data_IF_139432952274
#
_entry.id   IF_139432952274
#
_cell.length_a   1.000
_cell.length_b   1.000
_cell.length_c   1.000
_cell.angle_alpha   90.00
_cell.angle_beta   90.00
_cell.angle_gamma   90.00
#
_symmetry.space_group_name_H-M   'P 1'
#
loop_
_entity.id
_entity.type
_entity.pdbx_description
1 polymer ?
#
# COMPACT_ATOMS: atom_id res chain seq x y z
N UNK A 1 -3.99 -1.36 -5.10
CA UNK A 1 -4.59 -0.88 -6.56
C UNK A 1 -5.97 -1.49 -6.16
N UNK A 2 -5.98 -2.97 -7.02
CA UNK A 2 -7.09 -3.26 -6.97
C UNK A 2 -8.62 -3.33 -5.80
N UNK A 3 -7.84 -3.66 -4.90
CA UNK A 3 -9.08 -3.35 -3.76
C UNK A 3 -9.49 -1.82 -3.23
N UNK A 4 -8.80 -0.99 -3.15
CA UNK A 4 -8.85 0.27 -3.43
C UNK A 4 -9.85 0.70 -4.58
N UNK A 5 -9.65 0.28 -5.17
CA UNK A 5 -10.59 0.90 -6.91
C UNK A 5 -11.89 -0.05 -6.20
N UNK A 6 -11.56 -1.35 -6.02
CA UNK A 6 -13.33 -2.06 -6.09
C UNK A 6 -14.01 -1.64 -4.86
N UNK A 7 -13.44 -1.33 -3.75
CA UNK A 7 -14.02 -0.82 -2.66
C UNK A 7 -14.80 0.59 -2.82
N UNK A 8 -14.10 1.55 -3.38
CA UNK A 8 -14.33 3.07 -3.93
C UNK A 8 -15.20 3.00 -4.96
N UNK A 9 -15.47 1.90 -5.77
CA UNK A 9 -16.71 1.68 -6.58
C UNK A 9 -17.55 1.10 -6.04
N UNK A 10 -17.98 0.02 -5.25
CA UNK A 10 -18.84 -0.49 -4.57
C UNK A 10 -18.96 0.29 -3.58
N UNK A 11 -18.22 0.70 -2.69
CA UNK A 11 -18.98 1.28 -1.21
C UNK A 11 -19.39 2.76 -1.10
N UNK A 12 -18.74 3.49 -2.30
CA UNK A 12 -18.80 4.81 -2.32
C UNK A 12 -18.99 5.80 -3.83
N UNK A 13 -19.05 4.40 -4.82
CA UNK A 13 -19.76 4.67 -5.94
C UNK A 13 -18.66 5.97 -7.00
N UNK A 14 -18.01 5.89 -6.87
CA UNK A 14 -16.48 6.30 -7.34
C UNK A 14 -16.35 5.85 -8.45
N UNK A 15 -16.93 6.69 -10.09
CA UNK A 15 -16.65 6.20 -11.33
C UNK A 15 -15.17 5.90 -11.82
N UNK A 16 -14.05 5.36 -11.67
CA UNK A 16 -12.91 5.38 -12.12
C UNK A 16 -13.61 5.26 -13.98
N UNK A 17 -12.29 5.62 -14.29
CA UNK A 17 -12.26 6.12 -16.42
C UNK A 17 -12.02 4.19 -16.46
N UNK A 18 -12.29 3.47 -17.72
CA UNK A 18 -11.98 2.42 -18.29
C UNK A 18 -10.49 2.49 -18.09
N UNK A 19 -9.95 3.08 -18.77
CA UNK A 19 -8.24 3.58 -18.55
C UNK A 19 -7.64 3.14 -17.48
N UNK A 20 -7.89 3.65 -16.45
CA UNK A 20 -7.85 3.36 -14.98
C UNK A 20 -8.04 1.83 -14.75
N UNK A 21 -8.57 0.87 -15.20
CA UNK A 21 -8.78 -0.25 -14.73
C UNK A 21 -7.96 -0.98 -15.60
N UNK A 22 -7.69 -0.38 -16.89
CA UNK A 22 -6.37 -1.29 -18.14
C UNK A 22 -5.33 -1.26 -17.33
N UNK A 23 -4.87 0.35 -16.80
CA UNK A 23 -3.25 0.68 -15.54
C UNK A 23 -2.92 -0.16 -14.76
N UNK A 24 -4.33 -0.59 -13.80
CA UNK A 24 -4.33 -0.97 -12.91
C UNK A 24 -4.11 -2.72 -13.33
N UNK A 25 -5.30 -3.72 -13.74
CA UNK A 25 -4.88 -4.99 -14.72
C UNK A 25 -3.04 -5.10 -15.12
N UNK A 26 -2.71 -3.85 -15.95
CA UNK A 26 -1.79 -4.08 -16.24
C UNK A 26 -0.17 -4.39 -14.95
N UNK A 27 -0.54 -3.37 -14.41
CA UNK A 27 0.70 -3.31 -13.37
C UNK A 27 0.32 -4.52 -12.12
N UNK A 28 -1.27 -5.12 -11.81
CA UNK A 28 -0.98 -6.27 -11.29
C UNK A 28 -0.88 -7.27 -12.08
N UNK A 29 -0.93 -7.39 -13.24
CA UNK A 29 -0.54 -8.67 -13.81
C UNK A 29 0.72 -8.58 -14.19
N UNK A 30 1.64 -7.66 -14.74
CA UNK A 30 3.24 -7.30 -14.27
C UNK A 30 3.97 -7.97 -13.27
N UNK A 31 3.61 -7.36 -12.27
CA UNK A 31 3.65 -7.92 -10.87
C UNK A 31 3.92 -9.52 -10.60
N UNK A 32 2.77 -9.88 -10.90
CA UNK A 32 2.07 -11.08 -10.39
C UNK A 32 3.36 -11.63 -11.92
N UNK A 33 3.62 -12.03 -12.72
CA UNK A 33 4.12 -12.42 -13.68
C UNK A 33 5.82 -12.51 -12.93
N UNK A 34 6.27 -10.96 -12.69
CA UNK A 34 8.11 -10.86 -12.28
C UNK A 34 7.84 -12.02 -11.10
N UNK A 35 7.05 -12.09 -9.92
CA UNK A 35 6.51 -13.08 -8.88
C UNK A 35 6.92 -14.33 -9.08
N UNK A 36 6.03 -14.69 -10.27
CA UNK A 36 5.89 -16.26 -10.59
C UNK A 36 7.09 -16.59 -11.14
N UNK A 37 8.20 -15.61 -12.09
CA UNK A 37 9.02 -16.36 -12.95
C UNK A 37 10.63 -16.21 -11.57
N UNK A 38 10.18 -15.53 -10.64
CA UNK A 38 11.10 -15.56 -9.71
C UNK A 38 11.12 -16.50 -8.39
N UNK A 39 10.20 -17.38 -8.65
CA UNK A 39 8.99 -18.60 -7.69
C UNK A 39 9.99 -20.06 -8.24
N UNK A 40 11.16 -19.97 -7.27
CA UNK A 40 11.77 -21.41 -7.71
C UNK A 40 10.72 -22.91 -6.97
N UNK A 41 11.26 -23.93 -7.59
CA UNK A 41 10.48 -25.21 -7.14
C UNK A 41 10.69 -25.17 -5.31
N UNK A 42 11.94 -24.62 -4.85
CA UNK A 42 11.95 -25.21 -3.21
C UNK A 42 11.07 -24.22 -2.71
N UNK A 43 10.35 -23.03 -2.94
CA UNK A 43 9.88 -21.29 -2.55
C UNK A 43 8.10 -22.24 -3.11
N UNK A 44 7.97 -23.42 -3.92
CA UNK A 44 6.91 -23.68 -4.31
C UNK A 44 6.24 -24.85 -3.27
N UNK A 45 7.33 -25.46 -2.73
CA UNK A 45 7.03 -26.71 -1.91
C UNK A 45 7.11 -26.24 0.03
N UNK A 46 7.50 -25.02 -0.01
CA UNK A 46 7.70 -24.06 1.20
C UNK A 46 6.29 -23.47 1.37
N UNK A 47 5.75 -22.85 -0.11
CA UNK A 47 4.19 -22.00 -0.19
C UNK A 47 3.19 -23.19 0.11
N UNK A 48 3.14 -24.49 -0.12
CA UNK A 48 2.61 -25.81 0.04
C UNK A 48 2.89 -26.74 1.23
N UNK A 49 3.20 -25.76 2.41
CA UNK A 49 2.85 -26.50 3.42
C UNK A 49 1.39 -26.09 4.58
N UNK A 50 0.78 -27.02 4.47
CA UNK A 50 -0.59 -27.05 5.16
C UNK A 50 -1.34 -26.12 5.30
N UNK A 51 -1.32 -24.36 5.49
CA UNK A 51 -1.44 -23.43 5.90
C UNK A 51 -1.61 -22.32 4.42
N UNK A 52 -1.47 -22.70 3.46
CA UNK A 52 -1.28 -21.87 2.26
C UNK A 52 -2.81 -21.39 2.26
N UNK A 53 -3.59 -22.04 2.15
CA UNK A 53 -5.16 -20.94 1.63
C UNK A 53 -5.47 -19.96 3.21
N UNK A 54 -5.03 -20.71 4.08
CA UNK A 54 -5.50 -19.65 5.33
C UNK A 54 -4.37 -17.94 5.31
N UNK A 55 -3.42 -18.57 4.52
CA UNK A 55 -2.02 -17.45 4.80
C UNK A 55 -2.81 -16.33 3.17
N UNK A 56 -3.13 -17.37 2.45
CA UNK A 56 -3.84 -16.29 1.09
C UNK A 56 -4.79 -15.49 1.45
N UNK A 57 -6.04 -16.60 2.01
CA UNK A 57 -6.87 -15.72 3.17
C UNK A 57 -6.83 -14.43 3.33
N UNK A 58 -6.16 -14.91 4.65
CA UNK A 58 -5.11 -13.31 5.43
C UNK A 58 -4.81 -12.08 4.63
N UNK A 59 -3.86 -12.50 3.70
CA UNK A 59 -3.70 -11.53 2.61
C UNK A 59 -4.41 -10.79 1.67
N UNK A 60 -5.51 -11.56 1.52
CA UNK A 60 -6.40 -10.59 0.85
C UNK A 60 -7.43 -10.15 1.40
N UNK A 61 -7.79 -10.37 2.47
CA UNK A 61 -8.68 -9.85 4.18
C UNK A 61 -7.78 -8.22 4.28
N UNK A 62 -6.78 -8.41 4.49
CA UNK A 62 -5.62 -7.35 5.04
C UNK A 62 -5.60 -6.26 3.55
N UNK A 63 -5.54 -6.95 2.42
CA UNK A 63 -5.55 -5.64 1.19
C UNK A 63 -6.65 -5.69 1.06
N UNK A 64 -8.12 -6.18 1.27
CA UNK A 64 -9.26 -5.57 1.57
C UNK A 64 -9.97 -4.42 2.52
N UNK A 65 -9.67 -5.06 3.75
CA UNK A 65 -9.56 -3.80 4.76
C UNK A 65 -8.52 -2.43 4.41
N UNK A 66 -7.30 -2.58 3.78
CA UNK A 66 -6.64 -1.46 3.52
C UNK A 66 -7.19 -1.05 2.27
N UNK A 67 -8.03 -1.45 0.90
CA UNK A 67 -8.84 -0.95 0.21
C UNK A 67 -10.09 0.31 1.12
N UNK A 68 -10.72 -0.82 1.72
CA UNK A 68 -12.24 0.13 2.61
C UNK A 68 -11.01 1.32 3.22
N UNK A 69 -10.47 1.31 3.80
CA UNK A 69 -10.17 2.20 4.81
C UNK A 69 -9.44 3.29 3.68
N UNK A 70 -8.91 3.19 2.84
CA UNK A 70 -7.87 3.99 1.54
C UNK A 70 -9.27 4.56 1.27
N UNK A 71 -10.70 3.93 1.06
CA UNK A 71 -11.36 4.78 0.14
C UNK A 71 -12.74 5.69 0.90
N UNK A 72 -12.32 4.68 2.27
CA UNK A 72 -13.15 5.82 3.94
C UNK A 72 -12.09 7.57 3.67
N UNK A 73 -11.29 7.25 3.65
CA UNK A 73 -10.17 8.12 3.85
C UNK A 73 -10.77 9.15 2.87
N UNK A 74 -10.80 9.03 1.55
CA UNK A 74 -11.21 9.59 0.47
C UNK A 74 -12.72 10.52 0.78
N UNK A 75 -13.16 9.07 0.99
CA UNK A 75 -14.44 9.90 0.94
C UNK A 75 -14.94 10.80 2.11
N UNK A 76 -14.37 10.67 3.45
CA UNK A 76 -14.06 11.54 4.37
C UNK A 76 -13.71 13.11 4.19
N UNK A 77 -12.28 12.75 3.39
CA UNK A 77 -11.88 13.84 2.86
C UNK A 77 -12.92 14.76 1.38
N UNK A 78 -13.67 14.41 1.15
CA UNK A 78 -14.65 14.81 -0.22
C UNK A 78 -16.00 15.04 0.55
N UNK A 79 -16.46 14.80 1.42
CA UNK A 79 -17.68 15.36 2.50
C UNK A 79 -17.39 16.38 3.20
N UNK A 80 -16.65 15.87 4.08
CA UNK A 80 -15.74 17.79 4.96
C UNK A 80 -14.27 18.27 4.48
N UNK A 81 -14.62 18.93 3.59
CA UNK A 81 -13.19 19.54 3.39
C UNK A 81 -13.01 20.24 3.87
N UNK A 82 -13.10 20.70 5.56
CA UNK A 82 -12.59 21.42 6.13
C UNK A 82 -11.45 20.73 7.26
N UNK A 83 -11.51 19.36 7.01
CA UNK A 83 -11.11 18.57 7.89
C UNK A 83 -9.61 18.36 6.87
N UNK A 84 -8.39 18.47 8.24
CA UNK A 84 -7.03 18.46 7.40
C UNK A 84 -6.63 17.18 8.01
N UNK A 85 -5.70 17.08 7.18
CA UNK A 85 -4.97 15.44 6.72
C UNK A 85 -4.69 14.88 7.92
N UNK A 86 -4.45 16.12 8.74
CA UNK A 86 -4.07 15.41 10.31
C UNK A 86 -4.86 14.96 11.49
N UNK A 87 -5.83 15.62 11.40
CA UNK A 87 -6.98 15.18 12.01
C UNK A 87 -7.39 13.80 11.61
N UNK A 88 -7.65 13.33 10.47
CA UNK A 88 -8.18 11.97 9.78
C UNK A 88 -6.64 11.03 10.43
N UNK A 89 -5.56 11.65 10.57
CA UNK A 89 -4.22 11.08 10.82
C UNK A 89 -3.84 10.68 12.41
N UNK A 90 -4.44 11.81 13.24
CA UNK A 90 -4.71 11.69 14.43
C UNK A 90 -5.88 10.49 15.26
N UNK A 91 -7.04 10.81 14.25
CA UNK A 91 -7.90 9.67 14.88
C UNK A 91 -7.72 8.68 14.54
N UNK A 92 -7.16 8.03 13.49
CA UNK A 92 -7.00 6.82 12.97
C UNK A 92 -5.41 6.63 13.88
N UNK A 93 -4.24 6.80 14.34
CA UNK A 93 -3.42 6.21 15.00
C UNK A 93 -3.67 6.14 16.38
N UNK A 94 -4.84 7.36 16.68
CA UNK A 94 -4.95 7.18 18.16
C UNK A 94 -6.29 5.77 18.44
N UNK A 95 -7.29 5.79 17.86
CA UNK A 95 -7.65 4.45 17.78
C UNK A 95 -6.95 2.79 17.65
N UNK A 96 -6.37 2.94 16.45
CA UNK A 96 -4.89 2.36 16.17
C UNK A 96 -4.04 1.62 17.22
N UNK A 97 -4.04 2.68 18.07
CA UNK A 97 -3.31 2.52 19.23
C UNK A 97 -3.85 1.63 20.37
N UNK A 98 -5.00 2.45 20.74
CA UNK A 98 -6.44 1.68 21.47
C UNK A 98 -6.19 -0.22 21.27
N UNK A 99 -6.35 0.00 19.81
CA UNK A 99 -6.57 -1.04 19.56
C UNK A 99 -5.87 -2.14 19.90
N UNK A 100 -4.46 -1.69 19.28
CA UNK A 100 -3.28 -2.35 19.69
C UNK A 100 -2.55 -2.79 20.91
N UNK A 101 -3.23 -1.70 21.75
CA UNK A 101 -2.78 -1.69 23.71
C UNK A 101 -3.66 -2.94 23.93
N UNK A 102 -5.12 -2.95 23.60
CA UNK A 102 -5.96 -3.93 23.99
C UNK A 102 -5.56 -5.51 23.63
N UNK A 103 -4.94 -5.64 22.55
CA UNK A 103 -4.64 -6.75 21.77
C UNK A 103 -3.45 -7.17 22.50
N UNK A 104 -2.19 -6.45 22.47
CA UNK A 104 -1.13 -6.31 23.25
C UNK A 104 -1.29 -6.95 24.84
N UNK A 105 -2.09 -6.30 25.56
CA UNK A 105 -1.91 -6.56 26.69
C UNK A 105 -3.63 -7.67 26.99
N UNK A 106 -4.70 -7.12 26.54
CA UNK A 106 -6.08 -8.13 27.10
C UNK A 106 -5.99 -9.04 26.75
N UNK A 107 -5.57 -9.62 25.66
CA UNK A 107 -5.49 -10.65 25.12
C UNK A 107 -4.97 -12.34 26.05
N UNK A 108 -5.65 -13.41 26.76
CA UNK A 108 -4.85 -14.63 26.89
C UNK A 108 -3.72 -14.87 26.54
N UNK A 109 -3.13 -14.87 25.48
CA UNK A 109 -1.81 -15.20 24.70
C UNK A 109 -1.33 -14.06 24.51
N UNK A 110 -1.37 -12.75 25.23
CA UNK A 110 -0.88 -11.52 24.44
C UNK A 110 0.89 -12.08 25.23
N UNK A 111 1.29 -11.51 24.34
CA UNK A 111 3.11 -11.12 24.29
C UNK A 111 3.82 -9.88 25.03
N UNK A 112 2.72 -9.01 25.14
CA UNK A 112 2.75 -7.70 25.34
C UNK A 112 4.15 -7.29 26.33
N UNK A 113 3.59 -7.90 27.84
CA UNK A 113 4.47 -7.44 28.84
C UNK A 113 5.86 -8.73 28.54
N UNK A 114 5.99 -9.50 27.65
CA UNK A 114 7.71 -10.15 27.54
C UNK A 114 7.94 -9.37 26.42
N UNK A 115 7.31 -8.68 25.53
CA UNK A 115 7.90 -7.41 24.57
C UNK A 115 8.87 -6.47 25.13
N UNK A 116 8.10 -5.67 26.55
CA UNK A 116 8.69 -4.90 27.05
C UNK A 116 9.82 -5.17 28.08
N UNK A 117 9.72 -6.49 28.52
CA UNK A 117 10.80 -6.84 29.26
C UNK A 117 11.98 -7.18 28.27
N UNK A 118 11.85 -7.58 27.10
CA UNK A 118 12.68 -8.01 26.49
C UNK A 118 13.52 -6.56 25.90
N UNK A 119 12.74 -5.84 25.82
CA UNK A 119 13.32 -4.13 25.57
C UNK A 119 13.69 -3.62 26.88
N UNK A 120 13.84 -3.60 27.98
CA UNK A 120 14.66 -3.65 29.12
C UNK A 120 15.72 -4.47 29.16
N UNK A 121 16.14 -5.43 29.22
CA UNK A 121 17.23 -6.17 28.84
C UNK A 121 17.99 -5.79 27.81
N UNK A 122 17.55 -5.59 26.77
CA UNK A 122 17.88 -5.00 25.23
C UNK A 122 17.78 -3.90 25.04
N UNK A 123 18.25 -2.46 25.59
CA UNK A 123 18.07 -1.34 25.03
C UNK A 123 18.58 -0.92 23.32
N UNK A 124 19.80 -1.42 23.35
CA UNK A 124 19.80 -1.14 21.31
C UNK A 124 18.32 -1.77 20.72
N UNK A 125 18.07 -2.76 21.11
CA UNK A 125 16.44 -3.45 19.85
C UNK A 125 15.52 -1.94 20.55
N UNK A 126 15.84 -1.28 22.04
CA UNK A 126 14.52 -0.46 22.30
C UNK A 126 14.98 1.36 21.42
N UNK A 127 16.14 1.43 21.48
CA UNK A 127 16.24 2.60 20.55
C UNK A 127 16.24 2.22 18.87
N UNK A 128 16.54 0.96 18.20
CA UNK A 128 16.50 0.89 17.20
C UNK A 128 14.35 0.74 16.78
N UNK A 129 13.74 0.26 17.49
CA UNK A 129 12.18 0.35 17.68
C UNK A 129 11.90 1.99 17.54
N UNK A 130 12.58 2.94 18.63
CA UNK A 130 11.94 3.95 18.07
C UNK A 130 12.68 4.89 16.90
N UNK A 131 14.04 5.01 17.00
CA UNK A 131 14.39 5.15 15.45
C UNK A 131 13.76 4.91 14.22
N UNK A 132 13.07 3.45 14.22
CA UNK A 132 11.95 2.76 13.35
C UNK A 132 10.73 3.79 13.25
N UNK A 133 9.84 3.70 14.67
CA UNK A 133 8.66 4.77 14.92
C UNK A 133 8.74 6.43 14.60
N UNK A 134 9.86 6.89 14.96
CA UNK A 134 10.11 8.24 14.30
C UNK A 134 10.46 8.22 12.96
N UNK A 135 11.51 7.01 12.41
CA UNK A 135 11.09 7.60 10.70
C UNK A 135 8.99 7.27 10.19
N UNK A 136 8.84 6.36 10.86
CA UNK A 136 7.87 6.12 10.17
C UNK A 136 6.79 6.66 10.75
N UNK A 137 6.72 7.57 11.81
CA UNK A 137 6.01 9.02 12.18
C UNK A 137 5.99 10.44 10.82
N UNK A 138 7.41 10.18 10.32
CA UNK A 138 7.81 11.21 9.82
C UNK A 138 7.23 11.07 8.06
N UNK A 139 7.26 9.95 7.37
CA UNK A 139 6.55 8.95 6.32
C UNK A 139 5.00 9.36 6.22
N UNK A 140 4.46 9.24 7.46
CA UNK A 140 3.11 8.86 7.83
C UNK A 140 2.94 10.77 7.38
N UNK A 141 3.29 11.17 7.77
CA UNK A 141 2.64 12.59 7.29
C UNK A 141 2.68 12.95 6.24
N UNK A 142 3.99 12.71 5.13
CA UNK A 142 3.88 12.25 3.65
C UNK A 142 2.80 11.44 3.10
N UNK A 143 2.00 10.61 3.40
CA UNK A 143 0.95 9.52 2.94
C UNK A 143 0.37 10.35 3.14
N UNK A 144 -0.46 10.71 4.25
CA UNK A 144 -1.77 12.25 4.95
C UNK A 144 -1.79 12.56 3.68
N UNK A 145 -0.79 13.94 3.80
CA UNK A 145 -0.39 15.02 2.73
C UNK A 145 -0.82 14.29 1.52
N UNK A 146 -0.27 13.50 0.67
CA UNK A 146 -0.41 13.03 -0.33
C UNK A 146 -1.85 12.46 -0.51
N UNK A 147 -2.58 11.77 0.64
CA UNK A 147 -3.67 11.43 0.11
C UNK A 147 -4.98 12.25 0.06
N UNK A 148 -4.68 13.41 0.83
CA UNK A 148 -5.43 14.82 1.04
C UNK A 148 -5.47 15.81 -0.07
N UNK A 149 -4.33 15.27 -0.97
CA UNK A 149 -3.99 16.45 -1.57
C UNK A 149 -4.11 15.51 -3.27
N UNK A 150 -3.93 14.30 -3.26
CA UNK A 150 -4.07 13.48 -4.38
C UNK A 150 -5.36 12.68 -4.58
N UNK A 151 -5.26 12.26 -3.53
CA UNK A 151 -6.08 11.02 -3.30
C UNK A 151 -5.52 9.98 -2.96
N UNK A 152 -5.87 8.72 -2.95
CA UNK A 152 -5.74 7.56 -1.96
C UNK A 152 -4.88 6.65 -2.89
N UNK A 153 -5.78 6.48 -4.09
CA UNK A 153 -5.20 5.70 -5.49
C UNK A 153 -3.83 5.97 -5.80
N UNK A 154 -3.68 7.34 -6.03
CA UNK A 154 -2.39 7.50 -6.55
C UNK A 154 -1.20 7.69 -5.14
N UNK A 155 -1.49 7.70 -3.89
CA UNK A 155 -0.80 7.09 -2.52
C UNK A 155 -0.11 5.61 -2.61
N UNK A 156 -1.67 5.04 -3.14
CA UNK A 156 -0.94 3.42 -3.83
C UNK A 156 -0.64 3.26 -4.87
N UNK A 157 -0.57 4.08 -5.89
CA UNK A 157 0.48 4.64 -7.05
C UNK A 157 1.58 4.32 -6.93
N UNK A 158 2.11 5.46 -5.36
CA UNK A 158 3.29 5.92 -5.49
C UNK A 158 4.21 5.20 -5.05
N UNK A 159 3.22 4.29 -3.84
CA UNK A 159 3.92 3.30 -3.01
C UNK A 159 3.67 1.72 -3.45
N UNK A 160 3.57 1.37 -4.61
CA UNK A 160 3.30 -0.19 -5.48
C UNK A 160 4.74 0.58 -6.43
N UNK A 161 4.91 1.71 -6.97
CA UNK A 161 5.96 2.13 -8.17
C UNK A 161 6.93 1.82 -6.84
N UNK A 162 7.38 2.56 -5.65
CA UNK A 162 8.38 1.98 -4.77
C UNK A 162 8.98 0.87 -4.54
N UNK A 163 7.45 -0.11 -4.50
CA UNK A 163 7.92 -1.17 -4.03
C UNK A 163 8.48 -2.08 -4.92
N UNK A 164 7.80 -1.45 -6.07
CA UNK A 164 8.35 -2.50 -7.19
C UNK A 164 9.70 -1.98 -7.94
N UNK A 165 10.27 -0.79 -8.00
CA UNK A 165 11.30 -0.46 -7.87
C UNK A 165 12.38 -0.90 -7.19
N UNK A 166 12.26 -1.27 -5.65
CA UNK A 166 12.94 -1.62 -4.99
C UNK A 166 13.29 -3.56 -5.21
N UNK A 167 12.19 -4.26 -5.95
CA UNK A 167 11.94 -5.29 -5.57
C UNK A 167 13.19 -5.83 -7.23
N UNK A 168 13.02 -5.09 -7.90
CA UNK A 168 13.66 -4.64 -9.28
C UNK A 168 15.20 -5.00 -9.11
N UNK A 169 15.74 -3.52 -7.91
CA UNK A 169 17.03 -2.92 -8.12
C UNK A 169 17.59 -4.35 -6.84
N UNK A 170 16.82 -4.50 -6.09
CA UNK A 170 17.30 -5.91 -5.34
C UNK A 170 17.26 -7.10 -5.78
N UNK A 171 16.67 -7.64 -7.04
CA UNK A 171 16.57 -8.62 -7.82
C UNK A 171 18.71 -8.07 -9.07
N UNK A 172 18.71 -7.17 -8.94
CA UNK A 172 19.91 -6.89 -9.89
C UNK A 172 20.90 -6.87 -9.05
N UNK A 173 20.87 -6.35 -7.58
CA UNK A 173 22.22 -6.45 -6.73
C UNK A 173 22.03 -7.71 -6.53
N UNK A 174 21.55 -8.86 -6.18
CA UNK A 174 21.41 -10.42 -5.86
C UNK A 174 22.13 -10.85 -7.38
N UNK A 175 23.12 -10.50 -8.04
CA UNK A 175 23.89 -10.90 -9.19
C UNK A 175 23.11 -12.14 -9.97
N UNK A 176 21.96 -12.04 -9.92
CA UNK A 176 21.07 -13.25 -10.64
C UNK A 176 20.81 -12.45 -11.92
N UNK A 177 21.03 -12.67 -13.37
CA UNK A 177 20.45 -12.32 -14.69
C UNK A 177 19.08 -12.23 -14.56
N UNK A 178 18.11 -10.98 -14.91
CA UNK A 178 16.62 -11.21 -14.49
C UNK A 178 16.29 -11.55 -16.08
N UNK A 179 15.56 -12.85 -15.93
CA UNK A 179 14.87 -13.89 -17.07
C UNK A 179 14.40 -12.69 -18.31
N UNK A 180 14.34 -13.25 -19.51
CA UNK A 180 13.70 -12.17 -20.57
C UNK A 180 12.08 -11.85 -19.99
N UNK A 181 11.44 -13.00 -19.38
CA UNK A 181 10.06 -13.07 -18.89
C UNK A 181 10.08 -11.96 -17.93
N UNK A 182 11.22 -11.30 -17.21
CA UNK A 182 11.01 -10.48 -16.08
C UNK A 182 11.20 -9.10 -16.37
N UNK A 183 12.36 -9.35 -17.96
CA UNK A 183 11.84 -7.86 -17.91
C UNK A 183 10.88 -7.69 -18.81
N UNK A 184 10.24 -8.39 -19.69
CA UNK A 184 8.53 -8.18 -20.47
C UNK A 184 8.22 -7.41 -19.27
N UNK A 185 7.58 -8.28 -17.94
CA UNK A 185 6.92 -8.04 -16.72
C UNK A 185 7.71 -6.37 -16.47
N UNK A 186 8.80 -6.28 -16.06
CA UNK A 186 9.13 -4.78 -16.04
C UNK A 186 8.66 -3.48 -16.80
N UNK A 187 9.15 -4.15 -18.00
CA UNK A 187 8.48 -3.12 -19.04
C UNK A 187 6.83 -3.06 -19.29
N UNK A 188 5.91 -4.04 -18.83
CA UNK A 188 4.53 -4.24 -18.43
C UNK A 188 4.30 -2.68 -17.64
N UNK A 189 4.70 -3.25 -16.10
CA UNK A 189 4.55 -2.25 -15.14
C UNK A 189 4.75 -1.00 -15.28
N UNK A 190 5.93 -0.72 -16.03
CA UNK A 190 6.48 0.72 -16.11
C UNK A 190 5.16 1.35 -17.12
N UNK A 191 5.08 0.53 -18.00
CA UNK A 191 4.11 1.17 -19.02
C UNK A 191 2.51 1.29 -18.56
N UNK A 192 2.16 0.42 -17.53
CA UNK A 192 0.94 0.69 -17.11
C UNK A 192 0.92 1.68 -16.04
N UNK A 193 2.22 2.30 -15.13
CA UNK A 193 2.49 3.11 -14.23
C UNK A 193 2.36 4.68 -15.19
N UNK A 194 3.63 4.91 -15.91
CA UNK A 194 3.27 6.00 -16.95
C UNK A 194 2.60 6.34 -17.19
N UNK A 195 1.20 5.27 -17.75
CA UNK A 195 -0.06 5.41 -18.89
C UNK A 195 -0.87 6.16 -17.69
N UNK A 196 -1.12 5.58 -16.33
CA UNK A 196 -1.77 5.99 -15.59
C UNK A 196 -1.35 7.42 -15.05
N UNK A 197 -0.30 7.50 -14.51
CA UNK A 197 0.10 9.14 -14.58
C UNK A 197 -0.03 9.87 -15.67
N UNK A 198 0.51 9.97 -16.53
CA UNK A 198 -0.01 10.53 -17.95
C UNK A 198 -1.85 10.99 -18.11
N UNK A 199 -2.94 10.22 -17.83
CA UNK A 199 -4.40 9.86 -17.53
C UNK A 199 -4.39 10.83 -16.50
N UNK A 200 -3.91 10.65 -15.19
CA UNK A 200 -4.24 11.77 -14.34
C UNK A 200 -3.64 13.40 -14.79
N UNK A 201 -2.33 13.52 -15.36
CA UNK A 201 -1.83 14.86 -15.53
C UNK A 201 -3.13 15.18 -16.64
N UNK A 202 -3.51 14.54 -17.28
CA UNK A 202 -4.29 15.44 -18.73
C UNK A 202 -5.49 15.47 -17.68
N UNK A 203 -6.12 14.89 -16.59
CA UNK A 203 -7.37 15.16 -15.93
C UNK A 203 -7.24 16.36 -15.04
N UNK A 204 -6.08 16.61 -14.52
CA UNK A 204 -5.38 17.95 -13.76
C UNK A 204 -5.58 19.19 -14.84
N UNK A 205 -4.69 19.03 -15.82
CA UNK A 205 -4.96 20.04 -17.01
C UNK A 205 -6.32 20.35 -17.40
N UNK A 206 -7.39 19.43 -17.93
CA UNK A 206 -8.66 19.66 -18.07
C UNK A 206 -9.55 20.81 -17.17
N UNK A 207 -8.95 20.00 -16.16
CA UNK A 207 -9.66 20.93 -14.78
C UNK A 207 -9.42 21.98 -14.53
N UNK A 208 -7.65 22.47 -14.84
CA UNK A 208 -7.33 23.96 -14.71
C UNK A 208 -7.89 24.60 -16.04
N UNK A 209 -7.85 24.42 -16.89
CA UNK A 209 -8.74 24.83 -18.23
C UNK A 209 -10.13 25.56 -18.03
N UNK A 210 -10.75 24.34 -17.28
CA UNK A 210 -12.20 24.90 -17.02
C UNK A 210 -12.35 25.91 -15.94
N UNK A 211 -11.52 25.77 -15.06
CA UNK A 211 -11.10 26.64 -13.92
C UNK A 211 -10.65 28.58 -14.69
N UNK A 212 -10.21 28.45 -15.09
CA UNK A 212 -9.32 29.65 -15.92
C UNK A 212 -10.53 30.47 -17.24
N UNK A 213 -11.37 29.66 -17.34
CA UNK A 213 -12.33 29.74 -18.69
C UNK A 213 -13.86 30.37 -17.62
N UNK A 214 -13.97 30.31 -16.26
CA UNK A 214 -15.05 30.27 -15.58
C UNK A 214 -14.28 31.64 -14.71
#
# INVERSE_FOLDING_TARGET
>A
MIPVMLMGALVYGIRYAYSEYICTLLVAGGVSLFALSKTSAKTISKLARPNAPLGYGLCFLNLAFDGFTNATQDSITARYPKTSAWDIMLGMNLWGTIYNVVYMFGWPQASGYEAIRFCQQHPEAGWDILFYCLCGAVGQNFIFLTISRFGSLTNTTITTTRKFVSIVISSLLSGNPLSTIQWSSVGMVFSGLSYQIYLKWQKLQRLQKKRKAT
#
